data_IF_648704640099
#
_entry.id   IF_648704640099
#
_cell.length_a   1.000
_cell.length_b   1.000
_cell.length_c   1.000
_cell.angle_alpha   90.00
_cell.angle_beta   90.00
_cell.angle_gamma   90.00
#
_symmetry.space_group_name_H-M   'P 1'
#
loop_
_entity.id
_entity.type
_entity.pdbx_description
1 polymer ?
#
# COMPACT_ATOMS: atom_id res chain seq x y z
N UNK A 1 23.44 -46.02 -15.98
CA UNK A 1 21.94 -45.00 -16.98
C UNK A 1 21.54 -43.90 -15.49
N UNK A 2 22.23 -42.64 -16.00
CA UNK A 2 22.32 -41.87 -15.03
C UNK A 2 20.89 -41.18 -14.85
N UNK A 3 20.02 -41.44 -13.91
CA UNK A 3 19.02 -40.34 -13.72
C UNK A 3 19.63 -38.88 -13.76
N UNK A 4 19.23 -38.36 -15.04
CA UNK A 4 19.80 -36.88 -14.26
C UNK A 4 18.44 -36.06 -13.98
N UNK A 5 18.80 -35.83 -12.63
CA UNK A 5 18.01 -34.50 -11.58
C UNK A 5 17.48 -33.80 -12.56
N UNK A 6 16.27 -33.65 -12.96
CA UNK A 6 15.56 -32.48 -13.85
C UNK A 6 15.26 -30.99 -12.81
N UNK A 7 16.36 -30.63 -11.95
CA UNK A 7 15.70 -29.54 -11.08
C UNK A 7 14.55 -28.57 -11.76
N UNK A 8 13.54 -28.72 -11.93
CA UNK A 8 12.52 -27.47 -12.42
C UNK A 8 13.17 -26.47 -11.66
N UNK A 9 13.86 -25.71 -12.05
CA UNK A 9 14.33 -24.11 -11.45
C UNK A 9 12.71 -23.14 -10.96
N UNK A 10 12.47 -23.74 -9.81
CA UNK A 10 11.96 -22.70 -9.52
C UNK A 10 12.10 -21.35 -9.87
N UNK A 11 11.32 -20.57 -10.83
CA UNK A 11 11.34 -19.15 -10.95
C UNK A 11 11.22 -18.59 -9.57
N UNK A 12 11.69 -18.22 -8.97
CA UNK A 12 11.01 -17.05 -7.83
C UNK A 12 11.44 -15.75 -8.32
N UNK A 13 9.49 -15.30 -8.77
CA UNK A 13 9.23 -13.99 -9.24
C UNK A 13 9.19 -13.12 -8.46
N UNK A 14 9.85 -11.61 -9.02
CA UNK A 14 9.37 -10.60 -8.50
C UNK A 14 8.20 -10.44 -7.21
N UNK A 15 8.39 -10.74 -5.99
CA UNK A 15 7.46 -10.48 -5.24
C UNK A 15 7.56 -9.47 -4.14
N UNK A 16 6.26 -8.59 -4.53
CA UNK A 16 6.29 -7.09 -3.35
C UNK A 16 5.53 -7.12 -2.39
N UNK A 17 5.85 -6.52 -1.36
CA UNK A 17 5.03 -6.44 -0.19
C UNK A 17 3.96 -5.98 -0.33
N UNK A 18 2.45 -5.91 0.05
CA UNK A 18 1.04 -5.95 0.11
C UNK A 18 1.12 -3.95 -0.03
N UNK A 19 2.05 -3.15 0.81
CA UNK A 19 1.96 -2.36 0.76
C UNK A 19 2.30 -1.58 -0.29
N UNK A 20 3.07 -2.19 -1.61
CA UNK A 20 3.41 -1.60 -2.57
C UNK A 20 2.79 -2.03 -3.73
N UNK A 21 1.53 -1.81 -3.66
CA UNK A 21 0.44 -2.63 -5.24
C UNK A 21 -0.31 -0.96 -6.01
N UNK A 22 -1.52 -1.86 -6.38
CA UNK A 22 -2.47 -1.17 -7.22
C UNK A 22 -2.33 0.16 -6.61
N UNK A 23 -3.35 1.66 -6.46
CA UNK A 23 -3.80 2.34 -5.67
C UNK A 23 -3.11 2.56 -4.74
N UNK A 24 -1.86 2.48 -4.31
CA UNK A 24 -0.67 2.85 -3.43
C UNK A 24 -0.71 4.75 -3.52
N UNK A 25 -0.24 5.40 -2.34
CA UNK A 25 0.45 6.29 -2.00
C UNK A 25 1.85 6.31 -2.07
N UNK A 26 2.48 7.44 -2.22
CA UNK A 26 4.21 7.78 -1.93
C UNK A 26 4.03 8.90 -1.53
N UNK A 27 4.99 8.83 -0.75
CA UNK A 27 5.22 10.23 -0.05
C UNK A 27 5.67 11.45 -1.17
N UNK A 28 5.22 12.61 -1.27
CA UNK A 28 5.82 13.55 -2.18
C UNK A 28 7.51 14.50 -1.86
N UNK A 29 8.21 14.42 -2.61
CA UNK A 29 9.12 15.28 -2.47
C UNK A 29 9.49 14.49 -1.48
N UNK A 30 9.93 13.23 -1.23
CA UNK A 30 10.71 12.40 -0.83
C UNK A 30 11.65 11.47 -1.47
N UNK A 31 12.47 10.56 -0.81
CA UNK A 31 12.81 9.59 -1.11
C UNK A 31 12.25 7.99 -0.71
N UNK A 32 11.56 7.94 -1.33
CA UNK A 32 10.62 6.60 -0.84
C UNK A 32 11.45 5.22 -1.10
N UNK A 33 11.10 4.32 -0.38
CA UNK A 33 11.85 3.05 -0.48
C UNK A 33 10.94 2.31 -1.24
N UNK A 34 11.35 1.35 -2.09
CA UNK A 34 11.24 0.08 -2.85
C UNK A 34 11.72 -1.16 -2.27
N UNK A 35 10.84 -2.38 -2.12
CA UNK A 35 11.52 -3.14 -1.66
C UNK A 35 10.67 -4.64 -2.04
N UNK A 36 11.45 -5.88 -1.78
CA UNK A 36 11.03 -7.12 -2.12
C UNK A 36 11.76 -8.55 -2.40
N UNK A 37 11.15 -9.44 -2.88
CA UNK A 37 11.84 -10.54 -2.99
C UNK A 37 12.35 -10.64 -4.12
N UNK A 38 13.70 -11.24 -4.49
CA UNK A 38 13.42 -12.35 -5.94
C UNK A 38 13.99 -12.96 -6.11
N UNK A 39 14.50 -13.97 -6.96
CA UNK A 39 15.51 -14.79 -7.28
C UNK A 39 16.98 -14.40 -6.81
N UNK A 40 17.87 -14.92 -5.41
CA UNK A 40 18.93 -14.42 -5.46
C UNK A 40 19.86 -13.82 -7.22
N UNK A 41 20.68 -13.10 -6.74
CA UNK A 41 21.31 -12.21 -7.75
C UNK A 41 20.25 -12.28 -9.35
N UNK A 42 19.40 -11.66 -8.95
CA UNK A 42 17.97 -11.59 -10.42
C UNK A 42 18.67 -10.02 -10.35
N UNK A 43 18.66 -9.49 -11.89
CA UNK A 43 18.98 -8.11 -12.51
C UNK A 43 17.18 -7.58 -12.20
N UNK A 44 16.85 -6.48 -11.52
CA UNK A 44 15.72 -5.96 -11.37
C UNK A 44 15.86 -4.80 -11.76
N UNK A 45 15.07 -4.31 -13.01
CA UNK A 45 14.62 -2.64 -13.21
C UNK A 45 13.05 -2.21 -13.40
N UNK A 46 13.45 -1.19 -12.43
CA UNK A 46 11.90 -0.53 -11.65
C UNK A 46 12.39 1.32 -12.96
N UNK A 47 11.07 0.68 -13.46
CA UNK A 47 11.08 2.45 -14.26
C UNK A 47 9.59 3.10 -13.99
N UNK A 48 9.71 4.56 -13.59
CA UNK A 48 8.73 4.86 -12.91
C UNK A 48 8.13 5.78 -14.08
N UNK A 49 6.65 6.51 -13.88
CA UNK A 49 6.24 7.37 -14.89
C UNK A 49 6.45 8.68 -14.67
N UNK A 50 6.54 9.15 -13.72
CA UNK A 50 6.62 10.89 -13.56
C UNK A 50 7.98 11.40 -13.91
N UNK A 51 8.94 10.89 -14.03
CA UNK A 51 10.34 11.51 -14.41
C UNK A 51 11.24 10.04 -15.23
N UNK A 52 10.61 9.36 -15.67
CA UNK A 52 11.25 8.10 -16.42
C UNK A 52 12.31 7.57 -16.72
N UNK A 53 12.74 7.83 -15.08
CA UNK A 53 13.95 7.13 -14.93
C UNK A 53 13.94 5.59 -14.76
N UNK A 54 14.78 5.14 -14.70
CA UNK A 54 15.30 3.91 -14.74
C UNK A 54 16.21 3.69 -13.73
N UNK A 55 15.82 2.67 -12.78
CA UNK A 55 16.44 2.13 -11.61
C UNK A 55 17.05 0.85 -11.14
N UNK A 56 18.04 0.00 -11.28
CA UNK A 56 18.49 -0.77 -11.26
C UNK A 56 18.87 -1.28 -9.83
N UNK A 57 18.04 -2.72 -9.60
CA UNK A 57 18.94 -3.18 -8.51
C UNK A 57 19.07 -4.67 -8.57
N UNK A 58 20.01 -5.48 -8.07
CA UNK A 58 20.22 -6.87 -7.59
C UNK A 58 19.89 -7.44 -6.74
N UNK A 59 19.18 -8.69 -6.64
CA UNK A 59 18.58 -9.48 -5.76
C UNK A 59 19.79 -9.45 -4.63
N UNK A 60 19.77 -9.54 -2.86
CA UNK A 60 20.91 -10.06 -2.17
C UNK A 60 20.76 -11.72 -2.35
N UNK A 61 21.88 -12.59 -2.11
CA UNK A 61 22.05 -13.90 -1.63
C UNK A 61 20.31 -14.05 -1.13
N UNK A 62 20.03 -13.81 -0.39
CA UNK A 62 18.45 -14.31 0.36
C UNK A 62 17.81 -13.68 -0.33
N UNK A 63 17.87 -13.23 -1.45
CA UNK A 63 17.05 -12.92 -2.75
C UNK A 63 15.84 -11.24 -2.04
N UNK A 64 16.32 -10.83 -0.96
CA UNK A 64 16.27 -9.39 -1.12
C UNK A 64 16.90 -8.59 -1.77
N UNK A 65 16.16 -6.80 -2.20
CA UNK A 65 16.37 -5.83 -3.08
C UNK A 65 15.60 -5.13 -2.38
N UNK A 66 16.59 -3.86 -2.39
CA UNK A 66 15.60 -2.44 -2.11
C UNK A 66 16.36 -1.58 -2.75
N UNK A 67 15.73 -0.42 -3.34
CA UNK A 67 15.98 0.99 -3.65
C UNK A 67 14.88 2.06 -2.90
N UNK A 68 16.11 3.46 -3.77
CA UNK A 68 15.30 4.37 -3.13
C UNK A 68 14.90 5.06 -4.44
N UNK A 69 13.48 5.42 -4.44
CA UNK A 69 13.27 6.60 -5.31
C UNK A 69 12.68 7.63 -5.32
N UNK A 70 13.51 8.43 -6.02
CA UNK A 70 12.35 10.43 -5.73
C UNK A 70 11.71 10.72 -6.56
N UNK A 71 10.37 10.87 -5.46
CA UNK A 71 9.00 11.37 -5.49
C UNK A 71 9.48 13.05 -5.57
N UNK A 72 8.15 13.57 -7.15
CA UNK A 72 8.10 14.47 -7.30
C UNK A 72 7.14 14.98 -6.05
N UNK A 73 6.57 16.72 -6.69
CA UNK A 73 5.23 16.96 -5.68
C UNK A 73 3.96 16.55 -6.18
N UNK A 74 2.71 16.63 -5.53
CA UNK A 74 2.03 15.80 -5.44
C UNK A 74 1.31 15.82 -7.03
N UNK A 75 0.89 14.55 -7.21
CA UNK A 75 0.38 14.07 -8.49
C UNK A 75 -0.18 13.14 -8.70
N UNK A 76 -1.38 12.98 -9.60
CA UNK A 76 -1.99 11.55 -9.55
C UNK A 76 -1.81 10.58 -10.83
N UNK A 77 -2.37 9.52 -11.12
CA UNK A 77 -2.54 8.35 -12.48
C UNK A 77 -0.85 8.13 -12.42
N UNK A 78 0.32 7.91 -11.39
CA UNK A 78 1.19 7.62 -11.63
C UNK A 78 1.65 6.20 -11.94
N UNK A 79 2.27 5.59 -12.41
CA UNK A 79 2.78 3.77 -12.27
C UNK A 79 3.87 4.05 -12.00
N UNK A 80 4.56 2.32 -11.58
CA UNK A 80 5.88 1.84 -11.35
C UNK A 80 5.68 0.45 -12.40
N UNK A 81 6.66 0.07 -13.43
CA UNK A 81 7.15 -1.05 -13.61
C UNK A 81 8.41 -1.52 -13.32
N UNK A 82 8.01 -2.83 -12.64
CA UNK A 82 9.47 -3.48 -12.48
C UNK A 82 9.46 -4.75 -13.43
N UNK A 83 10.78 -5.00 -13.89
CA UNK A 83 11.38 -6.18 -14.73
C UNK A 83 11.99 -6.89 -14.27
N UNK A 84 12.02 -7.74 -13.97
CA UNK A 84 12.99 -8.89 -13.80
C UNK A 84 12.82 -10.08 -14.80
N UNK A 85 12.85 -11.18 -14.34
CA UNK A 85 12.43 -12.62 -15.18
C UNK A 85 10.99 -12.66 -15.00
N UNK A 86 10.38 -12.13 -14.28
CA UNK A 86 8.70 -11.87 -14.61
C UNK A 86 9.00 -10.33 -14.61
N UNK A 87 7.62 -9.68 -14.98
CA UNK A 87 6.80 -7.85 -15.02
C UNK A 87 5.79 -7.71 -14.39
N UNK A 88 5.94 -6.66 -13.35
CA UNK A 88 4.71 -6.53 -12.60
C UNK A 88 4.15 -4.62 -12.75
N UNK A 89 3.31 -4.68 -12.82
CA UNK A 89 3.31 -3.06 -13.36
C UNK A 89 2.30 -2.71 -12.17
N UNK A 90 2.57 -1.87 -11.38
CA UNK A 90 1.50 -1.17 -10.24
C UNK A 90 1.42 0.15 -10.91
N UNK A 91 -0.04 0.33 -10.85
CA UNK A 91 -0.97 1.80 -11.74
C UNK A 91 -1.75 2.50 -10.72
N UNK A 92 -2.42 3.29 -11.09
CA UNK A 92 -3.14 4.20 -10.23
C UNK A 92 -2.09 4.90 -8.93
N UNK A 93 -1.04 5.39 -9.02
CA UNK A 93 -0.15 5.69 -7.92
C UNK A 93 -1.01 7.29 -8.09
N UNK A 94 -1.20 7.46 -6.25
CA UNK A 94 -0.86 8.96 -5.88
C UNK A 94 0.32 8.93 -5.45
N UNK A 95 0.65 10.13 -5.88
CA UNK A 95 2.03 10.80 -4.58
C UNK A 95 1.60 12.24 -4.14
N UNK A 96 1.27 11.83 -2.96
CA UNK A 96 0.99 13.05 -1.83
C UNK A 96 1.40 12.76 -0.38
N UNK A 97 0.21 13.47 0.53
CA UNK A 97 0.77 13.33 1.83
C UNK A 97 0.49 11.30 2.30
N UNK A 98 1.14 10.96 3.22
CA UNK A 98 1.19 9.25 3.94
C UNK A 98 0.97 10.37 5.32
N UNK A 99 0.03 8.86 5.83
CA UNK A 99 -0.12 9.01 7.16
C UNK A 99 -0.25 7.97 7.92
N UNK A 100 0.45 7.35 9.17
CA UNK A 100 -0.01 6.16 9.50
C UNK A 100 -0.73 6.55 11.17
N UNK A 101 -1.92 6.12 10.84
CA UNK A 101 -2.96 6.24 11.78
C UNK A 101 -2.64 4.82 12.76
N UNK A 102 -2.49 5.06 14.07
CA UNK A 102 -2.47 3.91 14.69
C UNK A 102 -3.07 4.06 16.00
N UNK A 103 -3.20 3.53 17.17
CA UNK A 103 -3.11 3.66 18.36
C UNK A 103 -4.16 2.17 19.02
N UNK A 104 -5.38 2.29 19.60
CA UNK A 104 -5.91 1.54 20.49
C UNK A 104 -7.79 1.19 19.81
N UNK A 105 -8.34 0.86 20.55
CA UNK A 105 -9.93 0.56 20.04
C UNK A 105 -10.86 1.65 19.14
N UNK A 106 -10.26 3.04 20.00
CA UNK A 106 -10.79 4.13 19.34
C UNK A 106 -10.16 4.52 17.88
N UNK A 107 -8.67 3.96 17.70
CA UNK A 107 -8.71 3.93 16.30
C UNK A 107 -8.91 2.88 15.35
N UNK A 108 -9.79 2.11 15.75
CA UNK A 108 -10.01 0.74 15.52
C UNK A 108 -11.71 1.11 15.10
N UNK A 109 -12.25 1.94 15.95
CA UNK A 109 -13.31 2.33 15.67
C UNK A 109 -14.43 3.06 14.18
N UNK A 110 -15.06 1.83 13.32
CA UNK A 110 -15.29 1.96 12.28
C UNK A 110 -16.42 3.30 11.51
N UNK A 111 -16.09 3.63 10.52
CA UNK A 111 -16.72 4.69 10.22
C UNK A 111 -18.36 3.92 10.24
N UNK A 112 -18.88 2.93 9.48
CA UNK A 112 -20.04 2.67 9.81
C UNK A 112 -20.52 1.47 10.52
N UNK A 113 -21.74 1.42 10.87
CA UNK A 113 -21.75 0.18 11.71
C UNK A 113 -21.58 -1.65 11.40
N UNK A 114 -20.97 -2.27 12.40
CA UNK A 114 -21.18 -3.40 11.90
C UNK A 114 -22.12 -4.41 12.35
N UNK A 115 -23.40 -4.84 12.36
CA UNK A 115 -24.12 -5.96 13.25
C UNK A 115 -23.60 -6.71 13.70
N UNK A 116 -22.76 -7.41 12.77
CA UNK A 116 -22.21 -8.50 13.43
C UNK A 116 -21.23 -8.13 14.53
N UNK A 117 -20.99 -7.28 15.14
CA UNK A 117 -19.65 -7.14 15.80
C UNK A 117 -20.46 -5.82 17.08
N UNK A 118 -20.90 -6.28 18.12
CA UNK A 118 -21.36 -5.07 19.01
C UNK A 118 -21.07 -3.94 19.42
N UNK A 119 -19.80 -3.94 19.34
CA UNK A 119 -19.04 -2.84 19.81
C UNK A 119 -18.70 -1.93 18.53
N UNK A 120 -18.62 -1.98 17.45
CA UNK A 120 -18.38 -1.67 16.25
C UNK A 120 -19.67 -0.93 16.13
N UNK A 121 -20.26 0.53 16.57
CA UNK A 121 -21.16 0.69 16.56
C UNK A 121 -21.50 2.09 15.30
N UNK A 122 -20.40 2.25 14.68
CA UNK A 122 -20.38 3.18 13.51
C UNK A 122 -20.23 4.93 14.51
N UNK A 123 -20.00 6.06 13.21
CA UNK A 123 -20.06 7.32 14.05
C UNK A 123 -21.70 7.59 13.69
N UNK A 124 -21.59 8.36 14.51
CA UNK A 124 -23.14 8.85 14.62
C UNK A 124 -23.79 9.67 13.57
N UNK A 125 -23.34 10.18 12.70
CA UNK A 125 -23.73 10.52 11.98
C UNK A 125 -23.26 9.46 10.11
N UNK A 126 -22.94 8.45 10.49
CA UNK A 126 -22.79 7.10 9.77
C UNK A 126 -23.13 7.60 8.15
N UNK A 127 -24.76 7.64 8.13
CA UNK A 127 -25.08 7.49 7.13
C UNK A 127 -24.87 8.70 6.00
N UNK A 128 -24.84 10.05 6.60
CA UNK A 128 -24.51 10.93 5.64
C UNK A 128 -22.74 10.94 4.97
N UNK A 129 -22.12 10.25 6.20
CA UNK A 129 -20.84 10.35 5.85
C UNK A 129 -20.50 9.39 4.83
N UNK A 130 -21.12 8.16 4.70
CA UNK A 130 -21.00 7.16 3.90
C UNK A 130 -21.43 7.61 2.22
N UNK A 131 -22.79 8.39 2.63
CA UNK A 131 -23.34 9.12 1.51
C UNK A 131 -22.51 10.19 0.33
N UNK A 132 -21.83 10.75 0.89
CA UNK A 132 -20.89 11.66 0.69
C UNK A 132 -19.54 11.22 0.26
N UNK A 133 -19.16 9.96 0.79
CA UNK A 133 -17.75 9.56 0.84
C UNK A 133 -17.29 8.84 -0.38
N UNK A 134 -16.96 9.53 -1.61
CA UNK A 134 -16.51 9.80 -2.98
C UNK A 134 -15.50 10.64 -2.84
N UNK A 135 -14.48 9.94 -2.74
CA UNK A 135 -12.69 10.71 -2.78
C UNK A 135 -11.49 10.24 -3.30
N UNK A 136 -11.86 10.60 -4.71
CA UNK A 136 -10.97 9.77 -5.16
C UNK A 136 -9.45 10.07 -5.24
N UNK A 137 -9.13 10.86 -4.71
CA UNK A 137 -7.81 11.65 -4.59
C UNK A 137 -7.44 10.95 -2.97
N UNK A 138 -8.27 10.49 -1.95
CA UNK A 138 -8.10 9.95 -0.54
C UNK A 138 -7.85 8.30 -0.63
N UNK A 139 -6.96 7.34 -0.04
CA UNK A 139 -6.56 5.91 -0.79
C UNK A 139 -6.51 5.77 1.14
N UNK A 140 -7.49 4.45 1.12
CA UNK A 140 -7.05 3.88 2.68
C UNK A 140 -6.30 2.27 2.51
N UNK A 141 -5.25 2.29 3.41
CA UNK A 141 -4.94 0.84 3.80
C UNK A 141 -5.25 0.87 5.03
N UNK A 142 -6.08 -0.93 4.99
CA UNK A 142 -6.00 -1.08 6.72
C UNK A 142 -5.59 -2.23 6.66
N UNK A 143 -4.52 -2.47 7.39
CA UNK A 143 -3.79 -3.85 7.75
C UNK A 143 -4.60 -4.35 8.60
N UNK A 144 -4.97 -5.64 8.56
CA UNK A 144 -5.71 -6.79 8.81
C UNK A 144 -4.62 -7.36 10.50
N UNK A 145 -5.81 -7.19 11.17
CA UNK A 145 -5.20 -8.45 12.50
C UNK A 145 -3.82 -9.74 12.30
N UNK A 146 -2.82 -9.32 12.64
CA UNK A 146 -2.23 -10.31 12.92
C UNK A 146 -1.34 -11.05 14.00
N UNK A 147 -1.27 -12.26 14.59
CA UNK A 147 -0.50 -12.75 15.39
C UNK A 147 0.55 -12.83 15.00
N UNK A 148 1.88 -12.45 15.70
CA UNK A 148 3.35 -12.47 15.53
C UNK A 148 3.84 -13.05 16.77
N UNK A 149 3.86 -14.72 16.93
CA UNK A 149 4.29 -14.71 18.33
C UNK A 149 5.65 -15.40 17.79
N UNK A 150 6.41 -15.42 17.00
CA UNK A 150 7.78 -15.23 16.74
C UNK A 150 8.70 -14.32 16.25
N UNK A 151 8.34 -12.99 16.45
CA UNK A 151 8.07 -11.79 16.21
C UNK A 151 7.88 -10.69 14.41
N UNK A 152 8.54 -9.87 14.49
CA UNK A 152 8.33 -9.19 13.39
C UNK A 152 8.20 -9.55 11.98
N UNK A 153 6.59 -9.51 11.26
CA UNK A 153 6.63 -9.68 10.06
C UNK A 153 7.33 -9.08 9.19
N UNK A 154 7.25 -9.82 7.86
CA UNK A 154 8.20 -8.93 7.03
C UNK A 154 7.27 -8.55 5.94
N UNK A 155 5.83 -8.40 5.96
CA UNK A 155 4.78 -7.97 5.10
C UNK A 155 3.72 -8.31 6.12
N UNK A 156 2.20 -7.11 5.59
CA UNK A 156 2.03 -6.80 6.56
C UNK A 156 0.57 -8.04 5.58
N UNK A 157 -0.98 -8.07 6.28
CA UNK A 157 -1.90 -8.18 5.28
C UNK A 157 -3.01 -7.04 5.00
N UNK A 158 -3.22 -6.52 3.86
CA UNK A 158 -3.57 -5.53 3.80
C UNK A 158 -3.89 -4.82 1.72
N UNK A 159 -4.83 -4.05 1.44
CA UNK A 159 -4.62 -3.72 0.45
C UNK A 159 -4.71 -1.99 0.67
N UNK A 160 -4.35 -1.39 -1.00
CA UNK A 160 -4.60 0.24 -0.97
C UNK A 160 -5.92 0.05 -1.82
N UNK A 161 -7.43 1.16 -1.90
CA UNK A 161 -8.54 0.96 -2.07
C UNK A 161 -8.67 2.47 -1.76
N UNK A 162 -9.30 3.23 -3.07
CA UNK A 162 -9.86 4.24 -3.37
C UNK A 162 -10.91 4.41 -2.44
N UNK A 163 -10.97 5.51 -1.22
CA UNK A 163 -12.46 5.70 -0.70
C UNK A 163 -13.03 6.09 -1.64
N UNK A 164 -14.46 5.43 -1.43
CA UNK A 164 -15.53 5.43 -1.34
C UNK A 164 -16.49 4.75 -0.39
N UNK A 165 -18.12 4.84 -0.62
CA UNK A 165 -19.01 4.32 0.28
C UNK A 165 -18.64 2.93 0.80
N UNK A 166 -17.99 1.88 -0.02
CA UNK A 166 -17.88 0.33 -0.13
C UNK A 166 -16.91 0.05 0.84
N UNK A 167 -15.37 1.31 0.23
CA UNK A 167 -14.53 0.51 1.31
C UNK A 167 -14.22 1.43 2.30
N UNK A 168 -14.93 2.30 2.37
CA UNK A 168 -14.70 3.68 3.74
C UNK A 168 -15.83 3.04 4.92
N UNK A 169 -16.50 1.51 4.69
CA UNK A 169 -17.61 1.47 6.28
C UNK A 169 -16.64 1.27 7.16
N UNK A 170 -15.57 -0.01 6.74
CA UNK A 170 -14.85 -0.65 8.01
C UNK A 170 -13.65 0.12 8.67
N UNK A 171 -13.50 0.72 7.72
CA UNK A 171 -12.11 1.98 7.94
C UNK A 171 -12.22 3.11 9.31
N UNK A 172 -11.11 3.18 9.83
CA UNK A 172 -11.06 3.75 11.05
C UNK A 172 -11.92 5.21 10.72
N UNK A 173 -12.78 5.27 11.49
CA UNK A 173 -13.49 6.76 12.11
C UNK A 173 -12.55 7.92 11.66
N UNK A 174 -11.93 7.87 12.78
CA UNK A 174 -10.89 8.81 13.30
C UNK A 174 -9.78 8.94 12.27
N UNK A 175 -9.27 7.97 11.79
CA UNK A 175 -8.76 7.86 9.84
C UNK A 175 -8.93 9.06 9.26
N UNK A 176 -10.22 8.51 8.82
CA UNK A 176 -11.01 9.26 7.94
C UNK A 176 -11.29 10.76 7.96
N UNK A 177 -11.61 10.98 9.20
CA UNK A 177 -12.41 12.16 9.52
C UNK A 177 -10.67 13.10 9.51
N UNK A 178 -9.59 12.63 10.08
CA UNK A 178 -8.35 13.32 9.51
C UNK A 178 -8.00 13.76 8.29
N UNK A 179 -8.51 12.45 8.16
CA UNK A 179 -7.25 12.52 6.39
C UNK A 179 -8.60 13.25 5.55
N UNK A 180 -9.91 13.48 5.80
CA UNK A 180 -10.94 14.19 4.83
C UNK A 180 -10.50 15.59 5.19
N UNK A 181 -10.50 16.48 6.28
CA UNK A 181 -10.80 17.37 6.38
C UNK A 181 -9.07 17.72 6.06
N UNK A 182 -7.94 17.41 6.35
CA UNK A 182 -6.60 17.37 5.47
C UNK A 182 -6.33 17.89 4.10
N UNK A 183 -7.30 16.83 3.46
CA UNK A 183 -7.60 17.05 2.12
C UNK A 183 -8.71 18.21 1.98
N UNK A 184 -9.23 18.44 2.53
CA UNK A 184 -10.72 19.75 2.24
C UNK A 184 -9.54 20.91 2.58
N UNK A 185 -8.57 21.44 3.25
CA UNK A 185 -7.50 22.24 4.07
C UNK A 185 -6.79 22.60 3.26
N UNK A 186 -5.84 21.51 2.38
CA UNK A 186 -4.80 21.47 1.71
C UNK A 186 -4.76 22.01 0.00
N UNK A 187 -5.64 21.33 -0.39
CA UNK A 187 -6.06 20.49 -1.66
C UNK A 187 -4.72 19.27 -2.12
N UNK A 188 -4.39 18.73 -0.99
CA UNK A 188 -3.45 17.86 -0.65
C UNK A 188 -4.02 16.25 -0.49
N UNK A 189 -3.01 15.36 -1.65
CA UNK A 189 -3.83 14.06 -1.67
C UNK A 189 -3.23 13.49 -0.48
N UNK A 190 -4.33 13.09 0.64
CA UNK A 190 -3.77 12.32 1.65
C UNK A 190 -4.69 10.83 1.88
N UNK A 191 -3.43 10.10 1.94
CA UNK A 191 -3.64 9.03 2.29
C UNK A 191 -3.22 8.37 3.83
N UNK A 192 -4.43 7.64 3.84
CA UNK A 192 -4.38 6.91 5.70
C UNK A 192 -3.64 5.53 5.51
N UNK A 193 -2.72 5.55 6.37
CA UNK A 193 -2.36 3.71 6.60
C UNK A 193 -3.10 3.87 8.32
N UNK A 194 -3.64 2.67 8.38
CA UNK A 194 -4.05 2.15 9.94
C UNK A 194 -2.86 0.91 9.98
N UNK A 195 -2.10 0.88 11.42
CA UNK A 195 -1.67 -0.78 11.54
C UNK A 195 -2.30 -1.00 12.71
#
# INVERSE_FOLDING_TARGET
RGLGDVYKRQHADIQLPSILSDNMVLQQNAKVRFWGKARPGEKILVKTSWDHKKYKVTASENGHWELMIQTPAATSGQSVMLKGDNKIRINNILIGEVWLCTGQSNMEFPVARNPQVKWKTGMLNEAEEMKDADFPEIRLFHVEHQLAPDGEKEDCVGKWVVCNPENLKDFSAVGFVFGRKSVSYTHLTLPTIRL
#
